data_IF_640709229706
#
_entry.id   IF_640709229706
#
_cell.length_a   1.000
_cell.length_b   1.000
_cell.length_c   1.000
_cell.angle_alpha   90.00
_cell.angle_beta   90.00
_cell.angle_gamma   90.00
#
_symmetry.space_group_name_H-M   'P 1'
#
loop_
_entity.id
_entity.type
_entity.pdbx_description
1 polymer ?
#
# COMPACT_ATOMS: atom_id res chain seq x y z
N UNK A 1 9.22 -16.19 -17.88
CA UNK A 1 8.38 -15.71 -17.42
C UNK A 1 7.80 -15.55 -16.14
N UNK A 2 7.37 -16.95 -15.15
CA UNK A 2 6.40 -16.67 -14.01
C UNK A 2 6.80 -15.49 -13.08
N UNK A 3 8.28 -15.45 -12.94
CA UNK A 3 8.55 -14.34 -12.21
C UNK A 3 8.66 -13.15 -12.16
N UNK A 4 8.98 -13.14 -13.57
CA UNK A 4 8.62 -11.55 -14.17
C UNK A 4 7.11 -10.84 -13.99
N UNK A 5 5.79 -11.94 -14.01
CA UNK A 5 4.74 -11.52 -14.08
C UNK A 5 4.29 -11.31 -12.68
N UNK A 6 4.77 -11.91 -11.65
CA UNK A 6 4.73 -12.12 -9.94
C UNK A 6 5.31 -10.61 -9.81
N UNK A 7 6.42 -9.87 -10.50
CA UNK A 7 7.13 -8.95 -9.85
C UNK A 7 6.42 -7.38 -10.66
N UNK A 8 5.76 -7.78 -11.98
CA UNK A 8 4.98 -6.88 -12.82
C UNK A 8 3.52 -6.81 -11.71
N UNK A 9 3.46 -8.05 -11.45
CA UNK A 9 2.07 -8.10 -10.73
C UNK A 9 2.07 -7.11 -9.29
N UNK A 10 3.47 -6.83 -8.25
CA UNK A 10 3.26 -6.47 -7.42
C UNK A 10 3.52 -5.28 -7.63
N UNK A 11 4.52 -4.95 -8.72
CA UNK A 11 4.29 -3.68 -9.02
C UNK A 11 3.19 -2.92 -9.64
N UNK A 12 2.27 -3.21 -10.43
CA UNK A 12 0.70 -3.04 -10.80
C UNK A 12 -0.14 -2.73 -9.63
N UNK A 13 -0.07 -3.78 -8.61
CA UNK A 13 -0.85 -3.46 -7.61
C UNK A 13 -0.32 -2.20 -6.70
N UNK A 14 0.93 -2.08 -6.76
CA UNK A 14 1.47 -1.05 -5.70
C UNK A 14 0.79 0.48 -6.33
N UNK A 15 1.28 0.40 -7.85
CA UNK A 15 1.20 1.26 -8.72
C UNK A 15 -0.48 2.23 -8.88
N UNK A 16 -1.30 1.16 -8.65
CA UNK A 16 -2.57 1.69 -9.08
C UNK A 16 -3.58 2.06 -7.40
N UNK A 17 -2.57 1.32 -6.31
CA UNK A 17 -3.05 2.02 -4.71
C UNK A 17 -2.62 3.21 -4.85
N UNK A 18 -1.32 3.66 -5.34
CA UNK A 18 -1.18 4.69 -5.39
C UNK A 18 -1.58 5.96 -6.29
N UNK A 19 -1.90 5.38 -7.37
CA UNK A 19 -2.78 6.34 -8.27
C UNK A 19 -4.65 6.63 -8.08
N UNK A 20 -4.83 5.34 -7.07
CA UNK A 20 -6.63 5.58 -6.14
C UNK A 20 -6.62 6.29 -5.32
N UNK A 21 -5.19 6.55 -4.49
CA UNK A 21 -5.11 7.65 -3.49
C UNK A 21 -4.91 9.18 -3.77
N UNK A 22 -4.67 9.14 -4.83
CA UNK A 22 -3.85 10.54 -5.65
C UNK A 22 -5.35 10.92 -6.21
N UNK A 23 -5.86 10.15 -6.85
CA UNK A 23 -6.91 10.43 -7.79
C UNK A 23 -8.38 10.87 -6.40
N UNK A 24 -7.79 10.13 -5.19
CA UNK A 24 -9.67 10.36 -4.37
C UNK A 24 -9.08 11.79 -3.94
N UNK A 25 -8.00 11.75 -3.43
CA UNK A 25 -7.25 13.52 -3.18
C UNK A 25 -7.58 14.52 -3.83
N UNK A 26 -7.61 13.98 -5.18
CA UNK A 26 -7.66 15.69 -6.20
C UNK A 26 -8.85 15.61 -6.51
N UNK A 27 -10.00 14.29 -6.75
CA UNK A 27 -11.24 14.43 -6.75
C UNK A 27 -11.91 15.07 -5.49
N UNK A 28 -11.81 14.43 -4.73
CA UNK A 28 -12.20 14.99 -3.18
C UNK A 28 -11.99 16.20 -2.48
N UNK A 29 -10.99 17.27 -2.94
CA UNK A 29 -10.78 18.73 -3.28
C UNK A 29 -11.78 19.12 -4.31
N UNK A 30 -11.36 19.07 -5.26
CA UNK A 30 -12.13 19.08 -6.57
C UNK A 30 -14.04 19.27 -6.19
N UNK A 31 -14.53 18.43 -5.85
CA UNK A 31 -15.69 18.14 -5.13
C UNK A 31 -16.06 18.97 -3.60
N UNK A 32 -15.10 19.98 -3.03
CA UNK A 32 -15.38 20.33 -2.16
C UNK A 32 -15.86 19.45 -1.01
N UNK A 33 -14.79 18.17 -0.70
CA UNK A 33 -15.13 17.33 0.48
C UNK A 33 -15.06 18.28 2.09
N UNK A 34 -15.46 17.52 3.37
CA UNK A 34 -15.16 18.10 4.02
C UNK A 34 -13.69 17.83 4.67
N UNK A 35 -12.53 18.25 5.07
CA UNK A 35 -11.54 17.88 5.39
C UNK A 35 -11.22 16.72 6.22
N UNK A 36 -12.24 16.53 6.64
CA UNK A 36 -11.71 15.66 8.06
C UNK A 36 -12.60 14.40 7.35
N UNK A 37 -13.16 13.93 6.45
CA UNK A 37 -13.84 13.13 6.01
C UNK A 37 -12.86 12.74 5.02
N UNK A 38 -12.60 13.51 4.07
CA UNK A 38 -11.41 12.95 2.82
C UNK A 38 -9.80 12.75 3.64
N UNK A 39 -10.00 12.96 4.72
CA UNK A 39 -8.87 12.45 5.99
C UNK A 39 -8.99 11.29 5.95
N UNK A 40 -10.33 10.56 6.46
CA UNK A 40 -10.18 9.43 7.48
C UNK A 40 -10.63 8.70 6.14
N UNK A 41 -11.21 9.20 5.04
CA UNK A 41 -10.97 8.16 3.75
C UNK A 41 -10.02 7.94 3.23
N UNK A 42 -8.92 8.87 3.36
CA UNK A 42 -7.72 8.62 3.02
C UNK A 42 -6.52 7.44 3.51
N UNK A 43 -6.65 7.77 5.12
CA UNK A 43 -6.21 6.99 6.01
C UNK A 43 -6.48 5.65 6.31
N UNK A 44 -8.37 5.38 5.64
CA UNK A 44 -8.73 4.16 5.53
C UNK A 44 -8.20 3.08 4.58
N UNK A 45 -7.86 3.95 3.19
CA UNK A 45 -7.62 3.28 2.20
C UNK A 45 -6.03 2.77 1.89
N UNK A 46 -5.47 3.87 2.88
CA UNK A 46 -4.17 3.57 3.21
C UNK A 46 -3.56 2.21 4.17
N UNK A 47 -4.29 2.50 4.47
CA UNK A 47 -4.69 1.11 6.12
C UNK A 47 -4.71 -0.10 5.41
N UNK A 48 -5.67 0.03 3.98
CA UNK A 48 -6.03 -1.23 3.55
C UNK A 48 -4.89 -1.68 2.71
N UNK A 49 -4.65 -0.43 1.94
CA UNK A 49 -3.53 -1.08 1.15
C UNK A 49 -2.27 -1.62 2.19
N UNK A 50 -1.77 -1.21 3.26
CA UNK A 50 -0.77 -1.77 4.20
C UNK A 50 -1.66 -2.76 4.58
N UNK A 51 -2.31 -3.16 4.81
CA UNK A 51 -2.86 -4.63 5.22
C UNK A 51 -2.32 -5.52 3.79
N UNK A 52 -2.89 -5.14 2.97
CA UNK A 52 -2.57 -5.81 1.31
C UNK A 52 -1.06 -6.28 1.33
N UNK A 53 -0.41 -5.47 1.74
CA UNK A 53 0.95 -5.77 1.51
C UNK A 53 1.12 -6.67 2.74
N UNK A 54 0.82 -7.31 3.54
CA UNK A 54 1.18 -8.67 4.26
C UNK A 54 0.35 -9.82 4.06
N UNK A 55 -0.03 -10.12 2.79
CA UNK A 55 -1.14 -11.23 2.45
C UNK A 55 0.33 -11.98 1.70
N UNK A 56 1.46 -11.39 1.53
CA UNK A 56 2.40 -12.19 0.88
C UNK A 56 3.15 -13.11 2.38
N UNK A 57 3.68 -12.67 3.00
CA UNK A 57 4.33 -12.57 4.81
C UNK A 57 2.79 -13.87 5.19
N UNK A 58 1.98 -13.79 4.86
CA UNK A 58 0.29 -14.45 5.54
C UNK A 58 1.06 -15.98 4.66
N UNK A 59 1.47 -15.86 3.22
CA UNK A 59 1.25 -16.92 2.49
C UNK A 59 2.79 -17.63 2.88
N UNK A 60 3.72 -17.01 3.17
CA UNK A 60 4.77 -17.13 3.26
C UNK A 60 4.93 -18.24 4.59
N UNK A 61 4.56 -17.72 5.97
CA UNK A 61 3.70 -18.23 6.99
C UNK A 61 3.53 -20.00 6.97
N UNK A 62 2.82 -20.55 5.77
CA UNK A 62 2.58 -21.45 5.28
C UNK A 62 3.66 -22.44 4.93
N UNK A 63 4.80 -22.29 4.58
CA UNK A 63 5.95 -22.64 3.60
C UNK A 63 6.73 -23.23 4.74
N UNK A 64 7.22 -24.28 4.29
CA UNK A 64 8.23 -24.92 5.66
C UNK A 64 9.71 -24.70 4.84
N UNK A 65 9.59 -24.10 3.86
CA UNK A 65 11.12 -23.90 3.85
C UNK A 65 11.29 -22.30 4.95
N UNK A 66 12.95 -22.48 5.44
CA UNK A 66 12.89 -21.51 6.61
C UNK A 66 13.79 -20.21 5.74
N UNK A 67 14.47 -20.55 4.57
CA UNK A 67 14.51 -19.44 3.88
C UNK A 67 13.95 -18.32 3.47
N UNK A 68 12.93 -19.54 2.01
CA UNK A 68 11.65 -19.01 1.88
C UNK A 68 10.73 -17.44 2.87
N UNK A 69 10.54 -18.45 3.76
CA UNK A 69 9.76 -17.55 5.43
C UNK A 69 10.79 -16.31 5.68
N UNK A 70 12.23 -16.29 5.84
CA UNK A 70 12.59 -15.07 6.44
C UNK A 70 12.85 -13.99 5.10
N UNK A 71 13.36 -14.36 3.48
CA UNK A 71 13.21 -13.56 2.98
C UNK A 71 11.78 -12.91 2.49
N UNK A 72 10.91 -13.84 2.61
CA UNK A 72 9.03 -13.25 3.05
C UNK A 72 8.92 -12.04 4.20
N UNK A 73 9.55 -11.88 5.07
CA UNK A 73 9.41 -11.64 6.24
C UNK A 73 10.23 -9.97 5.84
N UNK A 74 11.48 -10.16 5.55
CA UNK A 74 12.06 -8.67 5.67
C UNK A 74 11.82 -8.68 4.14
N UNK A 75 11.52 -8.78 2.95
CA UNK A 75 10.75 -8.00 2.16
C UNK A 75 9.05 -7.67 2.29
N UNK A 76 8.68 -8.41 3.17
CA UNK A 76 6.97 -8.00 3.69
C UNK A 76 7.62 -6.51 4.61
N UNK A 77 8.24 -6.92 5.07
CA UNK A 77 8.61 -5.16 6.53
C UNK A 77 9.15 -4.09 5.84
N UNK A 78 10.21 -4.26 4.96
CA UNK A 78 10.73 -3.93 3.52
C UNK A 78 9.37 -2.65 2.75
N UNK A 79 8.32 -3.64 2.17
CA UNK A 79 7.00 -3.21 1.71
C UNK A 79 6.71 -2.39 2.44
N UNK A 80 6.28 -2.21 3.71
CA UNK A 80 5.17 -1.72 4.32
C UNK A 80 5.67 -0.84 4.87
N UNK A 81 7.11 -0.80 5.24
CA UNK A 81 7.70 0.50 5.44
C UNK A 81 7.64 1.68 4.30
N UNK A 82 7.88 1.02 3.16
CA UNK A 82 8.23 1.67 1.84
C UNK A 82 6.64 2.34 1.69
N UNK A 83 5.58 1.87 1.73
CA UNK A 83 4.15 2.34 1.83
C UNK A 83 4.07 3.07 3.26
N UNK A 84 4.19 3.46 3.73
CA UNK A 84 4.80 4.04 5.25
C UNK A 84 5.33 5.37 4.49
N UNK A 85 6.39 5.33 4.48
CA UNK A 85 7.01 6.18 4.20
C UNK A 85 6.81 6.74 2.67
N UNK A 86 6.59 6.50 1.24
CA UNK A 86 6.03 6.92 0.29
C UNK A 86 4.48 7.79 0.45
N UNK A 87 4.06 7.33 1.54
CA UNK A 87 2.04 7.50 1.48
C UNK A 87 2.20 8.49 2.62
N UNK A 88 3.41 8.71 3.59
CA UNK A 88 3.44 9.42 4.57
C UNK A 88 2.88 11.36 4.84
N UNK A 89 2.87 11.70 3.53
CA UNK A 89 2.61 12.71 3.29
C UNK A 89 0.68 13.24 3.68
N UNK A 90 0.38 12.05 3.23
CA UNK A 90 -1.14 11.82 3.81
C UNK A 90 -1.77 12.51 5.26
N UNK A 91 -0.33 11.86 6.17
CA UNK A 91 -0.51 12.39 7.74
C UNK A 91 -0.29 13.88 7.68
N UNK A 92 1.10 14.69 6.95
CA UNK A 92 1.14 16.03 7.63
C UNK A 92 0.30 16.78 6.44
N UNK A 93 0.19 16.36 5.24
CA UNK A 93 -0.31 17.56 4.02
C UNK A 93 -1.56 18.41 4.80
N UNK A 94 -2.28 19.12 4.55
CA UNK A 94 -3.58 19.75 4.51
C UNK A 94 -4.29 18.84 3.27
N UNK A 95 -5.29 18.38 3.23
CA UNK A 95 -5.70 17.32 1.69
C UNK A 95 -5.83 18.81 0.97
N UNK A 96 -6.33 19.62 1.31
CA UNK A 96 -6.43 21.32 0.99
C UNK A 96 -6.81 21.83 1.80
#
# INVERSE_FOLDING_TARGET
>A
MRVLIALLGGFLVWSAAFLALYATQATGCSLGWPRGVLRAVLIAMLAGFALLSLVPLALARRSADPFLRRTATLTGIAASAAVALCFSGILWMAPC
#
